data_IF_763547792427
#
_entry.id   IF_763547792427
#
_cell.length_a   1.000
_cell.length_b   1.000
_cell.length_c   1.000
_cell.angle_alpha   90.00
_cell.angle_beta   90.00
_cell.angle_gamma   90.00
#
_symmetry.space_group_name_H-M   'P 1'
#
loop_
_entity.id
_entity.type
_entity.pdbx_description
1 polymer ?
#
# COMPACT_ATOMS: atom_id res chain seq x y z
N UNK A 1 -23.41 11.64 21.69
CA UNK A 1 -22.63 11.30 20.28
C UNK A 1 -22.35 12.24 18.98
N UNK A 2 -21.46 12.49 18.34
CA UNK A 2 -21.10 12.73 17.21
C UNK A 2 -21.26 11.78 16.55
N UNK A 3 -21.93 12.36 15.41
CA UNK A 3 -21.99 11.49 13.86
C UNK A 3 -20.23 11.31 13.35
N UNK A 4 -20.28 10.18 13.50
CA UNK A 4 -18.82 10.07 12.20
C UNK A 4 -19.16 10.00 10.95
N UNK A 5 -18.54 11.13 10.38
CA UNK A 5 -18.95 11.33 9.33
C UNK A 5 -18.09 9.79 8.28
N UNK A 6 -18.66 9.44 7.08
CA UNK A 6 -18.38 8.77 5.93
C UNK A 6 -16.47 9.16 5.92
N UNK A 7 -16.05 9.99 5.74
CA UNK A 7 -14.55 10.55 5.74
C UNK A 7 -13.44 9.97 6.93
N UNK A 8 -14.49 10.04 8.19
CA UNK A 8 -13.82 9.80 9.50
C UNK A 8 -13.26 8.43 9.39
N UNK A 9 -14.81 7.87 8.93
CA UNK A 9 -14.81 5.65 8.76
C UNK A 9 -13.82 5.39 7.87
N UNK A 10 -13.51 6.17 6.44
CA UNK A 10 -12.28 5.94 5.94
C UNK A 10 -11.09 6.05 6.20
N UNK A 11 -10.97 6.87 6.99
CA UNK A 11 -9.58 7.84 7.52
C UNK A 11 -9.07 6.77 8.67
N UNK A 12 -10.26 5.86 9.11
CA UNK A 12 -9.55 4.66 9.62
C UNK A 12 -9.43 3.60 9.74
N UNK A 13 -9.97 3.20 8.51
CA UNK A 13 -9.61 2.03 8.03
C UNK A 13 -8.19 2.16 7.37
N UNK A 14 -7.75 2.80 6.60
CA UNK A 14 -5.81 2.74 6.05
C UNK A 14 -5.09 2.71 7.99
N UNK A 15 -5.43 3.23 8.72
CA UNK A 15 -4.47 3.01 10.14
C UNK A 15 -4.88 2.03 10.57
N UNK A 16 -6.07 1.42 10.55
CA UNK A 16 -5.89 0.24 10.63
C UNK A 16 -5.36 -1.20 10.19
N UNK A 17 -5.07 -1.07 8.77
CA UNK A 17 -4.34 -1.89 7.77
C UNK A 17 -3.10 -1.54 8.69
N UNK A 18 -2.57 -0.33 8.86
CA UNK A 18 -1.18 -0.38 9.43
C UNK A 18 -0.73 -0.88 10.88
N UNK A 19 -1.64 -0.59 11.85
CA UNK A 19 -1.33 -1.68 13.08
C UNK A 19 -1.61 -2.84 12.64
N UNK A 20 -2.64 -3.85 11.90
CA UNK A 20 -2.69 -5.21 11.60
C UNK A 20 -0.79 -5.20 11.24
N UNK A 21 -0.34 -5.03 9.97
CA UNK A 21 1.08 -4.97 9.47
C UNK A 21 1.73 -5.16 10.36
N UNK A 22 1.79 -3.90 11.56
CA UNK A 22 2.37 -4.16 12.56
C UNK A 22 2.67 -5.23 13.24
N UNK A 23 1.42 -6.05 13.40
CA UNK A 23 1.31 -7.09 14.64
C UNK A 23 2.18 -8.21 13.92
N UNK A 24 1.55 -8.27 12.17
CA UNK A 24 2.05 -9.88 11.31
C UNK A 24 3.05 -9.83 10.52
N UNK A 25 3.10 -9.24 10.32
CA UNK A 25 4.16 -8.80 9.15
C UNK A 25 5.25 -8.36 9.38
N UNK A 26 6.51 -9.14 8.64
CA UNK A 26 7.79 -9.00 8.99
C UNK A 26 8.77 -7.66 8.85
N UNK A 27 9.34 -6.61 9.47
CA UNK A 27 9.75 -5.38 9.09
C UNK A 27 11.13 -5.62 7.61
N UNK A 28 10.54 -4.80 6.94
CA UNK A 28 11.53 -5.35 5.88
C UNK A 28 11.10 -6.44 4.54
N UNK A 29 10.26 -6.50 5.29
CA UNK A 29 10.11 -8.00 3.98
C UNK A 29 8.34 -7.50 3.43
N UNK A 30 8.79 -6.89 2.09
CA UNK A 30 7.85 -6.47 1.27
C UNK A 30 6.48 -7.45 1.04
N UNK A 31 7.07 -8.75 1.17
CA UNK A 31 5.64 -9.63 0.38
C UNK A 31 4.97 -10.19 1.42
N UNK A 32 5.37 -10.06 3.00
CA UNK A 32 5.05 -10.30 4.05
C UNK A 32 4.09 -8.91 4.59
N UNK A 33 4.79 -8.25 4.29
CA UNK A 33 3.49 -6.20 4.04
C UNK A 33 2.69 -6.53 3.20
N UNK A 34 2.46 -7.03 1.85
CA UNK A 34 1.82 -7.12 0.77
C UNK A 34 0.80 -8.43 1.45
N UNK A 35 1.40 -9.62 1.76
CA UNK A 35 -0.39 -10.19 2.36
C UNK A 35 -0.53 -9.79 3.42
N UNK A 36 -0.19 -9.75 4.21
CA UNK A 36 -0.64 -8.59 5.81
C UNK A 36 -2.04 -7.93 5.09
N UNK A 37 -1.55 -6.80 4.01
CA UNK A 37 -2.68 -5.78 3.55
C UNK A 37 -3.72 -7.17 2.93
N UNK A 38 -3.41 -7.83 2.10
CA UNK A 38 -4.58 -8.74 1.87
C UNK A 38 -5.25 -9.27 2.44
N UNK A 39 -4.73 -9.87 3.78
CA UNK A 39 -5.53 -10.70 4.46
C UNK A 39 -6.47 -10.10 5.19
N UNK A 40 -5.76 -8.85 5.63
CA UNK A 40 -7.02 -7.69 6.41
C UNK A 40 -8.03 -7.28 5.54
N UNK A 41 -7.69 -7.33 4.07
CA UNK A 41 -8.66 -7.42 2.90
C UNK A 41 -9.90 -8.39 3.26
N UNK A 42 -9.72 -9.52 3.08
CA UNK A 42 -10.03 -11.03 2.97
C UNK A 42 -11.14 -11.18 4.73
N UNK A 43 -10.17 -11.22 6.04
CA UNK A 43 -10.70 -10.99 6.83
C UNK A 43 -11.17 -10.26 8.13
N UNK A 44 -10.97 -9.04 7.66
CA UNK A 44 -11.32 -8.11 8.79
C UNK A 44 -12.61 -7.11 8.07
N UNK A 45 -12.17 -6.63 7.00
CA UNK A 45 -13.10 -5.89 6.35
C UNK A 45 -12.51 -5.48 5.27
N UNK A 46 -13.51 -5.04 4.04
CA UNK A 46 -12.80 -4.56 2.65
C UNK A 46 -12.10 -3.13 2.58
N UNK A 47 -11.21 -3.74 1.62
CA UNK A 47 -10.21 -2.69 1.91
C UNK A 47 -10.50 -1.66 0.16
N UNK A 48 -9.92 -0.79 0.12
CA UNK A 48 -9.67 0.10 -1.62
C UNK A 48 -8.59 -0.55 -2.25
N UNK A 49 -7.78 -1.00 -1.72
CA UNK A 49 -6.96 -1.55 -2.44
C UNK A 49 -7.09 -2.41 -4.17
N UNK A 50 -6.01 -2.40 -4.23
CA UNK A 50 -5.93 -3.39 -6.43
C UNK A 50 -6.30 -4.14 -5.58
N UNK A 51 -5.66 -5.19 -4.80
CA UNK A 51 -5.83 -6.73 -4.19
C UNK A 51 -5.03 -7.87 -5.19
N UNK A 52 -4.90 -9.00 -4.52
CA UNK A 52 -3.67 -10.01 -5.23
C UNK A 52 -4.01 -10.05 -6.88
N UNK A 53 -5.71 -10.11 -7.14
CA UNK A 53 -5.43 -10.50 -8.28
C UNK A 53 -5.54 -9.38 -9.45
N UNK A 54 -5.84 -8.37 -9.11
CA UNK A 54 -5.18 -7.30 -10.17
C UNK A 54 -3.87 -6.73 -10.11
N UNK A 55 -3.00 -6.88 -8.34
CA UNK A 55 -1.73 -7.09 -8.51
C UNK A 55 -1.00 -7.79 -9.25
N UNK A 56 -1.30 -8.86 -9.31
CA UNK A 56 -0.68 -9.54 -10.59
C UNK A 56 -1.06 -9.03 -12.23
N UNK A 57 -1.72 -8.64 -12.53
CA UNK A 57 -2.07 -8.02 -13.64
C UNK A 57 -0.34 -6.52 -13.52
N UNK A 58 -0.88 -5.84 -12.18
CA UNK A 58 0.01 -5.06 -12.22
C UNK A 58 1.62 -5.45 -12.19
N UNK A 59 1.84 -6.21 -11.69
CA UNK A 59 3.56 -7.17 -11.50
C UNK A 59 3.69 -7.17 -13.13
N UNK A 60 2.81 -7.99 -13.59
CA UNK A 60 3.55 -8.67 -14.87
C UNK A 60 3.48 -7.21 -16.19
N UNK A 61 2.82 -6.35 -15.66
CA UNK A 61 2.86 -5.03 -16.64
C UNK A 61 3.95 -3.88 -16.33
N UNK A 62 4.88 -4.12 -14.66
CA UNK A 62 5.81 -3.56 -14.33
C UNK A 62 7.21 -4.33 -14.78
N UNK A 63 7.36 -5.69 -14.80
CA UNK A 63 8.04 -6.31 -14.87
C UNK A 63 8.71 -6.63 -16.68
N UNK A 64 7.39 -6.48 -17.38
CA UNK A 64 7.44 -5.90 -19.15
C UNK A 64 8.10 -5.14 -19.62
N UNK A 65 7.57 -4.19 -18.58
CA UNK A 65 7.60 -2.47 -18.79
C UNK A 65 9.29 -2.13 -18.91
N UNK A 66 9.76 -2.88 -17.29
CA UNK A 66 11.01 -2.55 -17.02
C UNK A 66 11.43 -1.01 -16.64
N UNK A 67 10.28 -0.21 -16.02
CA UNK A 67 10.58 1.19 -15.87
C UNK A 67 11.43 1.37 -15.19
N UNK A 68 12.14 3.05 -15.68
CA UNK A 68 13.05 4.45 -14.64
C UNK A 68 12.71 4.69 -13.68
N UNK A 69 10.96 5.15 -14.10
CA UNK A 69 9.84 5.87 -12.93
C UNK A 69 8.71 5.36 -13.17
N UNK A 70 8.17 5.72 -11.84
CA UNK A 70 6.73 5.11 -12.25
C UNK A 70 6.14 6.56 -11.55
N UNK A 71 4.39 6.81 -11.73
CA UNK A 71 4.02 7.57 -11.57
C UNK A 71 2.40 6.97 -10.77
N UNK A 72 2.02 7.20 -9.67
CA UNK A 72 1.07 6.96 -8.88
C UNK A 72 0.82 8.10 -8.70
N UNK A 73 -0.89 7.78 -8.86
CA UNK A 73 -1.77 8.97 -8.57
C UNK A 73 -2.77 8.89 -8.01
N UNK A 74 -2.75 8.48 -5.88
CA UNK A 74 -3.74 7.60 -5.16
C UNK A 74 -2.79 6.65 -4.26
N UNK A 75 -2.37 6.93 -3.44
CA UNK A 75 -1.86 6.26 -2.81
C UNK A 75 -2.21 5.34 -1.43
N UNK A 76 -3.27 6.30 -0.71
CA UNK A 76 -4.46 5.38 -0.06
C UNK A 76 -3.15 4.82 0.80
N UNK A 77 -3.09 3.70 1.37
CA UNK A 77 -1.89 3.00 2.49
C UNK A 77 -0.70 2.62 1.71
N UNK A 78 -0.60 2.73 0.46
CA UNK A 78 0.86 2.39 -0.16
C UNK A 78 0.78 1.06 -0.18
N UNK A 79 -0.36 0.04 -0.71
CA UNK A 79 -0.10 -1.34 -1.66
C UNK A 79 0.16 -1.52 -2.87
N UNK A 80 -0.12 -0.58 -3.58
CA UNK A 80 0.21 -0.59 -5.10
C UNK A 80 1.95 0.10 -5.29
N UNK A 81 2.19 1.16 -4.30
CA UNK A 81 3.21 1.86 -3.99
C UNK A 81 4.47 -0.02 -4.26
N UNK A 82 4.47 -0.20 -3.03
CA UNK A 82 5.11 -1.12 -2.21
C UNK A 82 5.08 -2.34 -3.31
N UNK A 83 4.09 -2.74 -3.74
CA UNK A 83 3.63 -3.85 -4.78
C UNK A 83 4.90 -3.41 -5.93
N UNK A 84 4.93 -2.51 -6.94
CA UNK A 84 5.51 -1.99 -8.08
C UNK A 84 6.80 -1.40 -7.56
N UNK A 85 7.44 -1.03 -6.25
CA UNK A 85 8.77 -0.82 -6.19
C UNK A 85 9.84 -2.30 -6.23
N UNK A 86 8.89 -3.18 -5.69
CA UNK A 86 9.83 -4.38 -4.83
C UNK A 86 10.27 -5.24 -6.42
N UNK A 87 9.85 -4.73 -7.83
CA UNK A 87 10.08 -5.14 -9.13
C UNK A 87 10.97 -4.17 -9.99
N UNK A 88 11.39 -3.15 -9.26
CA UNK A 88 12.15 -2.04 -9.99
C UNK A 88 13.16 -2.71 -9.93
N UNK A 89 14.39 -1.86 -11.04
CA UNK A 89 15.77 -2.37 -10.65
C UNK A 89 16.56 -1.17 -9.86
N UNK A 90 17.25 -2.01 -9.43
CA UNK A 90 18.50 -0.43 -8.60
C UNK A 90 18.74 0.97 -9.95
N UNK A 91 18.16 1.38 -8.67
CA UNK A 91 18.15 3.60 -9.57
C UNK A 91 17.08 3.44 -9.83
N UNK A 92 15.88 2.48 -10.53
CA UNK A 92 14.60 3.14 -10.85
C UNK A 92 14.20 3.22 -9.79
N UNK A 93 12.45 4.10 -9.57
CA UNK A 93 11.99 5.28 -8.56
C UNK A 93 10.08 4.89 -9.02
N UNK A 94 9.60 4.63 -7.96
CA UNK A 94 8.10 5.52 -7.65
C UNK A 94 8.19 6.65 -7.20
N UNK A 95 7.42 7.54 -7.94
CA UNK A 95 6.94 8.39 -7.04
C UNK A 95 5.48 8.21 -7.12
N UNK A 96 4.47 8.50 -6.11
CA UNK A 96 3.62 8.37 -5.48
C UNK A 96 2.77 9.47 -4.84
N UNK A 97 1.46 10.01 -5.59
CA UNK A 97 0.68 11.42 -4.89
C UNK A 97 -0.67 11.17 -4.40
N UNK A 98 -0.66 11.27 -2.99
CA UNK A 98 -1.63 11.58 -2.27
C UNK A 98 -2.23 12.86 -1.52
N UNK A 99 -3.54 12.80 -1.86
CA UNK A 99 -4.30 14.34 -1.73
C UNK A 99 -4.53 14.14 -0.23
N UNK A 100 -4.79 13.25 0.54
CA UNK A 100 -5.16 13.14 1.89
C UNK A 100 -4.07 12.98 2.97
N UNK A 101 -3.72 14.27 3.87
CA UNK A 101 -2.34 13.68 4.12
C UNK A 101 -2.35 13.00 5.24
N UNK A 102 -3.83 12.47 6.22
CA UNK A 102 -3.77 11.29 6.67
C UNK A 102 -3.31 10.22 5.97
N UNK A 103 -3.83 9.59 4.80
CA UNK A 103 -3.09 8.62 3.95
C UNK A 103 -1.83 8.68 3.34
N UNK A 104 -1.54 10.03 3.10
CA UNK A 104 0.17 10.10 3.01
C UNK A 104 0.91 9.64 4.08
N UNK A 105 0.71 9.94 5.11
CA UNK A 105 0.89 9.88 6.59
C UNK A 105 1.23 7.97 6.71
N UNK A 106 -0.02 7.69 6.53
CA UNK A 106 0.21 6.26 7.09
C UNK A 106 0.78 5.09 5.88
N UNK A 107 0.62 5.46 4.40
CA UNK A 107 1.48 5.26 3.14
C UNK A 107 3.07 5.19 3.52
N UNK A 108 3.31 6.00 4.25
CA UNK A 108 4.74 6.53 4.28
C UNK A 108 5.46 5.51 5.76
N UNK A 109 4.19 5.05 6.67
CA UNK A 109 4.54 4.37 7.49
C UNK A 109 4.58 2.98 6.71
N UNK A 110 4.04 2.06 5.98
CA UNK A 110 3.78 0.92 5.28
C UNK A 110 5.13 0.94 4.59
N UNK A 111 5.37 1.96 3.75
CA UNK A 111 6.94 2.00 2.93
C UNK A 111 7.87 1.49 3.75
N UNK A 112 8.09 2.52 4.64
CA UNK A 112 9.77 2.56 5.40
C UNK A 112 9.41 1.02 6.25
N UNK A 113 8.41 0.64 6.97
CA UNK A 113 8.00 -1.06 7.54
C UNK A 113 8.06 -2.25 6.35
N UNK A 114 7.78 -1.36 4.54
CA UNK A 114 8.43 -2.65 4.46
C UNK A 114 9.85 -2.71 3.60
N UNK A 115 10.59 -1.33 4.04
CA UNK A 115 12.14 -1.18 4.03
C UNK A 115 12.53 -0.91 2.61
N UNK A 116 11.09 0.13 2.10
CA UNK A 116 11.63 1.00 0.71
C UNK A 116 11.46 2.48 0.96
N UNK A 117 12.24 3.06 1.79
CA UNK A 117 12.15 4.30 2.10
C UNK A 117 13.79 4.64 1.83
#
# INVERSE_FOLDING_TARGET
MGKTSVMDGINTVARDIFDHISKVATRGDVMSVIDAIDRYGYDVQGTMNVGDIKGEILDRCVQEAAPKNVLELGTYCGYSAIRMARLLKEGAMVYTVEANPEFAAVAQKVISFAGLD
#
